data_IF_446173631593
#
_entry.id   IF_446173631593
#
_cell.length_a   1.000
_cell.length_b   1.000
_cell.length_c   1.000
_cell.angle_alpha   90.00
_cell.angle_beta   90.00
_cell.angle_gamma   90.00
#
_symmetry.space_group_name_H-M   'P 1'
#
loop_
_entity.id
_entity.type
_entity.pdbx_description
1 polymer ?
#
# COMPACT_ATOMS: atom_id res chain seq x y z
N UNK A 1 -20.34 -21.00 3.98
CA UNK A 1 -19.66 -21.48 2.53
C UNK A 1 -19.04 -19.90 2.18
N UNK A 2 -17.53 -20.60 1.48
CA UNK A 2 -16.86 -19.28 0.77
C UNK A 2 -16.69 -19.49 -0.64
N UNK A 3 -16.85 -18.64 -1.54
CA UNK A 3 -17.01 -18.54 -3.04
C UNK A 3 -15.51 -19.75 -3.56
N UNK A 4 -16.05 -20.36 -4.17
CA UNK A 4 -14.28 -20.50 -5.23
C UNK A 4 -14.52 -20.37 -6.42
N UNK A 5 -13.03 -20.51 -7.16
CA UNK A 5 -12.65 -20.27 -8.48
C UNK A 5 -13.90 -21.03 -9.41
N UNK A 6 -14.23 -22.19 -8.99
CA UNK A 6 -15.44 -23.29 -9.38
C UNK A 6 -16.52 -22.80 -9.60
N UNK A 7 -16.94 -21.61 -8.86
CA UNK A 7 -18.45 -20.90 -8.62
C UNK A 7 -18.35 -19.33 -9.83
N UNK A 8 -17.45 -19.07 -10.25
CA UNK A 8 -17.66 -18.33 -11.36
C UNK A 8 -18.19 -18.36 -12.46
N UNK A 9 -19.21 -18.08 -13.21
CA UNK A 9 -19.72 -18.02 -14.38
C UNK A 9 -21.03 -17.06 -14.15
N UNK A 10 -21.61 -16.98 -15.50
CA UNK A 10 -23.08 -16.69 -15.96
C UNK A 10 -24.12 -16.80 -14.97
N UNK A 11 -25.15 -16.68 -14.24
CA UNK A 11 -26.25 -16.67 -13.18
C UNK A 11 -27.09 -16.50 -13.99
N UNK A 12 -28.66 -17.18 -14.03
CA UNK A 12 -29.67 -16.27 -14.71
C UNK A 12 -30.53 -16.69 -13.88
N UNK A 13 -31.18 -15.46 -13.76
CA UNK A 13 -32.79 -15.58 -12.92
C UNK A 13 -33.98 -15.09 -13.74
N UNK A 14 -35.04 -15.88 -13.28
CA UNK A 14 -36.26 -15.49 -14.16
C UNK A 14 -37.31 -14.97 -13.29
N UNK A 15 -38.19 -13.61 -13.25
CA UNK A 15 -38.56 -13.62 -12.36
C UNK A 15 -40.18 -12.84 -13.36
N UNK A 16 -41.01 -13.01 -13.20
CA UNK A 16 -42.59 -12.72 -14.13
C UNK A 16 -42.50 -12.51 -15.58
N UNK A 17 -41.40 -13.37 -16.19
CA UNK A 17 -41.08 -13.77 -17.45
C UNK A 17 -40.43 -12.73 -18.02
N UNK A 18 -39.81 -12.31 -17.39
CA UNK A 18 -38.15 -11.10 -17.42
C UNK A 18 -36.55 -12.42 -17.19
N UNK A 19 -35.99 -12.15 -17.75
CA UNK A 19 -34.69 -12.98 -17.58
C UNK A 19 -33.57 -11.82 -17.41
N UNK A 20 -33.08 -11.90 -16.03
CA UNK A 20 -31.89 -11.59 -15.83
C UNK A 20 -30.52 -12.21 -15.99
N UNK A 21 -29.44 -11.32 -16.26
CA UNK A 21 -28.25 -12.44 -15.62
C UNK A 21 -27.26 -11.53 -15.12
N UNK A 22 -26.34 -12.02 -14.18
CA UNK A 22 -25.14 -12.01 -13.54
C UNK A 22 -24.19 -12.79 -13.66
N UNK A 23 -22.69 -11.94 -14.02
CA UNK A 23 -21.73 -12.49 -14.03
C UNK A 23 -21.04 -12.21 -12.68
N UNK A 24 -20.93 -13.85 -12.35
CA UNK A 24 -19.86 -13.71 -10.52
C UNK A 24 -18.65 -14.16 -10.86
N UNK A 25 -17.59 -12.95 -10.62
CA UNK A 25 -16.21 -12.92 -10.51
C UNK A 25 -15.43 -13.17 -9.42
N UNK A 26 -15.09 -14.46 -9.21
CA UNK A 26 -14.34 -14.65 -7.86
C UNK A 26 -12.40 -14.23 -7.87
N UNK A 27 -12.25 -13.54 -7.13
CA UNK A 27 -10.65 -12.87 -7.05
C UNK A 27 -10.23 -14.07 -5.38
N UNK A 28 -8.62 -13.82 -6.38
CA UNK A 28 -7.94 -14.52 -5.36
C UNK A 28 -6.73 -13.21 -5.29
N UNK A 29 -6.80 -12.99 -3.40
CA UNK A 29 -5.89 -12.14 -3.05
C UNK A 29 -4.23 -11.99 -4.04
N UNK A 30 -3.31 -11.10 -3.96
CA UNK A 30 -2.06 -11.02 -4.66
C UNK A 30 -1.56 -11.72 -3.00
N UNK A 31 -0.28 -12.67 -3.87
CA UNK A 31 1.02 -12.76 -2.54
C UNK A 31 1.48 -11.82 -2.34
N UNK A 32 1.84 -10.71 -2.72
CA UNK A 32 2.06 -9.77 -1.87
C UNK A 32 2.34 -8.57 -2.72
N UNK A 33 2.63 -7.30 -2.21
CA UNK A 33 2.46 -6.31 -2.59
C UNK A 33 3.57 -5.06 -2.44
N UNK A 34 4.04 -4.01 -3.16
CA UNK A 34 5.59 -3.44 -2.57
C UNK A 34 5.33 -2.24 -3.17
N UNK A 35 5.87 -1.22 -2.73
CA UNK A 35 5.74 0.34 -3.29
C UNK A 35 7.62 0.60 -3.79
N UNK A 36 7.83 1.23 -4.39
CA UNK A 36 9.22 1.65 -4.72
C UNK A 36 9.85 2.64 -5.88
N UNK A 37 10.73 3.21 -6.33
CA UNK A 37 11.13 4.29 -7.32
C UNK A 37 11.13 3.42 -8.63
N UNK A 38 10.57 4.01 -9.50
CA UNK A 38 11.00 3.64 -11.03
C UNK A 38 12.57 3.40 -11.14
N UNK A 39 12.74 2.50 -12.54
CA UNK A 39 14.02 2.47 -12.47
C UNK A 39 15.12 1.60 -11.46
N UNK A 40 14.32 1.18 -10.28
CA UNK A 40 15.14 0.33 -9.49
C UNK A 40 15.86 1.55 -8.93
N UNK A 41 15.10 2.46 -8.44
CA UNK A 41 15.95 4.11 -8.05
C UNK A 41 15.67 3.14 -6.06
N UNK A 42 16.71 3.12 -5.43
CA UNK A 42 16.61 3.01 -3.60
C UNK A 42 16.50 4.61 -3.26
N UNK A 43 16.23 5.71 -3.73
CA UNK A 43 16.46 7.54 -3.82
C UNK A 43 15.86 7.92 -4.78
N UNK A 44 14.66 9.15 -4.72
CA UNK A 44 14.23 9.83 -5.83
C UNK A 44 14.96 10.89 -6.00
N UNK A 45 14.84 11.26 -7.20
CA UNK A 45 15.63 12.29 -7.77
C UNK A 45 14.78 13.70 -7.11
N UNK A 46 15.59 14.42 -5.90
CA UNK A 46 14.52 15.79 -5.85
C UNK A 46 14.69 16.52 -6.60
N UNK A 47 13.37 17.41 -6.84
CA UNK A 47 13.05 18.51 -7.62
C UNK A 47 12.68 18.25 -8.75
N UNK A 48 12.69 16.63 -9.30
CA UNK A 48 12.47 16.23 -10.22
C UNK A 48 10.97 15.38 -10.30
N UNK A 49 10.17 15.13 -11.32
CA UNK A 49 9.17 13.90 -11.68
C UNK A 49 10.09 12.68 -11.15
N UNK A 50 9.28 11.84 -10.41
CA UNK A 50 9.91 10.13 -10.23
C UNK A 50 8.57 9.70 -10.86
N UNK A 51 9.06 8.40 -11.05
CA UNK A 51 7.42 7.73 -11.02
C UNK A 51 7.49 6.43 -9.67
N UNK A 52 6.46 6.52 -8.64
CA UNK A 52 6.36 5.91 -7.56
C UNK A 52 5.52 4.46 -8.13
N UNK A 53 6.39 3.56 -8.03
CA UNK A 53 5.33 2.21 -8.37
C UNK A 53 5.11 1.63 -7.52
N UNK A 54 3.83 1.09 -7.57
CA UNK A 54 3.02 -0.32 -6.91
C UNK A 54 3.32 -1.33 -7.68
N UNK A 55 3.21 -2.40 -6.85
CA UNK A 55 3.82 -3.78 -7.94
C UNK A 55 2.79 -4.58 -7.17
N UNK A 56 1.83 -5.38 -7.70
CA UNK A 56 1.16 -6.71 -6.94
C UNK A 56 1.43 -7.70 -7.54
N UNK A 57 1.94 -8.77 -6.83
CA UNK A 57 2.37 -10.63 -7.17
C UNK A 57 1.31 -10.90 -7.37
N UNK A 58 0.87 -12.27 -8.59
CA UNK A 58 0.13 -13.28 -8.45
C UNK A 58 -1.15 -13.00 -8.21
N UNK A 59 -1.67 -12.17 -8.88
CA UNK A 59 -3.23 -12.29 -8.42
C UNK A 59 -4.34 -12.39 -8.88
N UNK A 60 -5.58 -12.99 -8.84
CA UNK A 60 -6.59 -13.39 -10.01
C UNK A 60 -7.79 -12.90 -9.47
N UNK A 61 -7.88 -11.74 -10.72
CA UNK A 61 -7.67 -11.86 -11.87
C UNK A 61 -6.53 -10.40 -11.74
N UNK A 62 -5.51 -9.52 -12.87
CA UNK A 62 -4.45 -8.91 -11.82
C UNK A 62 -5.79 -7.68 -11.16
N UNK A 63 -4.71 -7.17 -10.41
CA UNK A 63 -5.32 -6.73 -8.99
C UNK A 63 -5.17 -5.16 -10.07
N UNK A 64 -6.61 -4.46 -9.00
CA UNK A 64 -6.61 -3.11 -9.45
C UNK A 64 -6.48 -2.52 -8.43
N UNK A 65 -6.15 -0.95 -8.48
CA UNK A 65 -5.21 -0.12 -7.73
C UNK A 65 -5.93 1.24 -7.16
N UNK A 66 -5.51 1.94 -6.12
CA UNK A 66 -6.31 3.38 -5.91
C UNK A 66 -4.84 3.45 -4.78
N UNK A 67 -4.56 4.94 -5.14
CA UNK A 67 -3.59 5.35 -4.54
C UNK A 67 -4.60 6.73 -3.79
N UNK A 68 -3.56 6.95 -2.57
CA UNK A 68 -3.62 8.16 -1.32
C UNK A 68 -2.68 8.83 -1.16
N UNK A 69 -2.90 10.37 -1.52
CA UNK A 69 -1.83 11.10 -0.72
C UNK A 69 -2.46 11.69 0.62
N UNK A 70 -1.81 10.81 1.67
CA UNK A 70 -2.28 11.08 3.44
C UNK A 70 -3.95 10.56 3.04
N UNK A 71 -4.95 11.38 3.20
CA UNK A 71 -6.69 11.42 3.31
C UNK A 71 -6.76 11.52 1.83
N UNK A 72 -6.06 11.99 0.80
CA UNK A 72 -6.93 12.51 -0.47
C UNK A 72 -6.20 11.46 -1.14
N UNK A 73 -7.42 11.02 -2.23
CA UNK A 73 -7.45 10.20 -3.43
C UNK A 73 -6.85 10.78 -4.51
N UNK A 74 -5.81 10.66 -5.10
CA UNK A 74 -4.80 10.62 -6.09
C UNK A 74 -4.84 9.85 -7.08
N UNK A 75 -5.90 8.45 -6.79
CA UNK A 75 -6.24 7.35 -8.34
C UNK A 75 -5.95 7.72 -9.61
N UNK A 76 -6.79 8.92 -9.90
CA UNK A 76 -7.12 9.47 -11.35
C UNK A 76 -5.48 9.78 -12.09
N UNK A 77 -4.50 10.17 -11.19
CA UNK A 77 -2.88 10.50 -11.65
C UNK A 77 -2.57 9.66 -11.80
N UNK A 78 -3.10 8.32 -11.49
CA UNK A 78 -2.27 6.99 -11.70
C UNK A 78 -2.51 6.21 -12.80
N UNK A 79 -1.11 5.79 -13.60
CA UNK A 79 -1.77 4.58 -14.40
C UNK A 79 -1.62 3.38 -14.31
N UNK A 80 -2.63 2.14 -14.61
CA UNK A 80 -2.61 0.91 -14.16
C UNK A 80 -2.03 0.08 -15.53
N UNK A 81 -1.26 -0.75 -15.54
CA UNK A 81 -1.32 -1.91 -16.32
C UNK A 81 -0.67 -3.57 -16.10
N UNK A 82 -1.20 -4.09 -16.70
CA UNK A 82 -1.23 -5.48 -16.21
C UNK A 82 -0.33 -5.84 -16.79
N UNK A 83 0.56 -6.86 -15.96
CA UNK A 83 1.86 -7.57 -16.38
C UNK A 83 1.55 -8.94 -17.23
N UNK A 84 2.33 -10.32 -17.11
CA UNK A 84 1.71 -11.03 -17.97
C UNK A 84 0.96 -12.23 -17.47
N UNK A 85 -0.06 -12.55 -17.47
CA UNK A 85 -1.03 -13.50 -17.15
C UNK A 85 -1.25 -15.02 -17.59
N UNK A 86 -1.12 -15.61 -16.70
CA UNK A 86 -0.71 -16.69 -17.25
C UNK A 86 -2.33 -17.53 -17.75
N UNK A 87 -2.51 -19.01 -18.06
CA UNK A 87 -3.90 -19.36 -18.78
C UNK A 87 -4.83 -19.41 -17.64
N UNK A 88 -4.78 -19.39 -16.57
CA UNK A 88 -5.29 -19.99 -15.37
C UNK A 88 -6.09 -18.32 -14.48
N UNK A 89 -5.50 -17.07 -14.99
CA UNK A 89 -6.28 -15.81 -14.93
C UNK A 89 -4.75 -15.18 -13.83
N UNK A 90 -4.20 -15.54 -13.03
CA UNK A 90 -3.27 -14.95 -12.12
C UNK A 90 -2.16 -14.01 -12.83
N UNK A 91 -2.24 -13.16 -12.47
CA UNK A 91 -0.89 -12.20 -13.09
C UNK A 91 -0.24 -10.87 -12.66
N UNK A 92 0.99 -10.68 -12.61
CA UNK A 92 0.96 -9.05 -11.62
C UNK A 92 0.22 -8.21 -12.23
N UNK A 93 0.32 -7.07 -11.52
CA UNK A 93 0.18 -5.87 -12.04
C UNK A 93 0.72 -5.03 -11.22
N UNK A 94 0.58 -3.59 -11.80
CA UNK A 94 1.51 -2.56 -11.54
C UNK A 94 0.82 -0.96 -12.09
N UNK A 95 0.79 -0.24 -10.75
CA UNK A 95 0.51 1.22 -10.59
C UNK A 95 1.42 2.09 -11.01
N UNK A 96 1.67 3.30 -11.62
CA UNK A 96 2.69 4.13 -11.38
C UNK A 96 2.19 5.75 -11.00
N UNK A 97 2.09 6.15 -9.98
CA UNK A 97 1.72 7.66 -10.06
C UNK A 97 3.50 8.46 -9.75
N UNK A 98 3.44 9.62 -10.89
CA UNK A 98 4.16 10.52 -10.86
C UNK A 98 4.19 11.46 -9.72
N UNK A 99 5.11 11.39 -9.07
CA UNK A 99 5.29 11.84 -7.58
C UNK A 99 6.60 12.95 -7.99
N UNK A 100 6.96 14.05 -7.52
CA UNK A 100 8.14 15.34 -7.16
C UNK A 100 8.96 15.56 -6.17
N UNK A 101 8.98 14.65 -5.11
CA UNK A 101 9.60 15.02 -3.82
C UNK A 101 10.46 16.49 -3.74
N UNK A 102 9.84 16.78 -2.85
CA UNK A 102 11.26 18.41 -2.85
C UNK A 102 10.77 18.73 -0.93
N UNK A 103 11.97 19.73 -0.78
CA UNK A 103 12.27 19.71 0.45
C UNK A 103 10.49 19.76 1.39
N UNK A 104 9.98 20.37 0.91
CA UNK A 104 8.55 20.85 1.57
C UNK A 104 7.18 19.71 1.77
N UNK A 105 7.70 18.63 0.98
CA UNK A 105 6.65 17.44 0.99
C UNK A 105 7.19 16.53 1.34
N UNK A 106 8.44 16.46 1.62
CA UNK A 106 9.31 15.49 3.29
C UNK A 106 8.39 15.03 4.17
N UNK A 107 8.34 13.60 4.09
CA UNK A 107 6.91 13.08 5.23
C UNK A 107 5.69 13.14 4.82
N UNK A 108 5.32 13.73 3.45
CA UNK A 108 4.17 12.90 2.91
C UNK A 108 4.15 10.90 2.94
N UNK A 109 3.08 11.18 2.79
CA UNK A 109 2.82 9.57 3.00
C UNK A 109 1.92 9.23 1.32
N UNK A 110 2.61 7.90 0.79
CA UNK A 110 1.66 7.33 0.03
C UNK A 110 1.04 6.46 -0.04
N UNK A 111 -0.16 5.96 0.31
CA UNK A 111 -0.58 4.79 0.01
C UNK A 111 -0.83 3.74 -1.21
N UNK A 112 -0.52 2.82 -1.27
CA UNK A 112 -1.14 2.07 -2.64
C UNK A 112 -2.09 1.19 -1.98
N UNK A 113 -3.71 0.61 -2.29
CA UNK A 113 -4.37 -0.42 -2.04
C UNK A 113 -4.66 -1.14 -3.63
N UNK A 114 -4.48 -2.54 -2.93
CA UNK A 114 -4.53 -3.36 -4.31
C UNK A 114 -5.99 -3.97 -4.02
N UNK A 115 -7.23 -4.34 -5.04
CA UNK A 115 -8.41 -5.27 -5.23
C UNK A 115 -8.81 -6.02 -5.76
N UNK A 116 -9.30 -7.23 -5.68
CA UNK A 116 -9.40 -7.90 -6.67
C UNK A 116 -11.29 -7.96 -6.17
N UNK A 117 -11.78 -8.90 -7.23
CA UNK A 117 -13.54 -9.21 -7.16
C UNK A 117 -13.80 -9.75 -5.62
N UNK A 118 -14.57 -9.07 -4.82
CA UNK A 118 -14.89 -9.66 -3.62
C UNK A 118 -14.23 -9.09 -2.67
N UNK A 119 -12.99 -8.73 -2.74
CA UNK A 119 -12.15 -8.13 -1.63
C UNK A 119 -11.63 -6.42 -2.03
N UNK A 120 -12.19 -5.76 -1.34
CA UNK A 120 -11.19 -4.20 -1.77
C UNK A 120 -10.62 -4.37 -0.61
N UNK A 121 -9.47 -3.37 -0.92
CA UNK A 121 -8.12 -3.13 -0.09
C UNK A 121 -7.84 -4.68 0.16
N UNK A 122 -7.24 -5.59 -0.43
CA UNK A 122 -7.20 -7.16 -0.42
C UNK A 122 -5.52 -6.69 0.58
N UNK A 123 -4.54 -5.97 -0.65
CA UNK A 123 -3.66 -5.26 0.56
C UNK A 123 -3.35 -3.69 0.29
N UNK A 124 -2.40 -3.35 1.56
CA UNK A 124 -2.42 -1.93 1.11
C UNK A 124 -0.50 -2.26 1.30
N UNK A 125 0.07 -1.31 1.05
CA UNK A 125 1.31 -0.60 1.21
C UNK A 125 1.38 1.14 1.54
N UNK A 126 2.33 1.24 2.12
CA UNK A 126 2.62 2.58 2.18
C UNK A 126 4.16 3.53 1.96
N UNK A 127 4.63 4.61 1.56
CA UNK A 127 5.65 5.07 1.22
C UNK A 127 5.71 6.24 1.90
N UNK A 128 6.67 5.95 2.89
CA UNK A 128 6.81 8.03 3.21
C UNK A 128 8.43 8.70 2.35
N UNK A 129 7.74 10.23 1.46
CA UNK A 129 8.93 10.56 1.11
C UNK A 129 9.79 11.04 2.41
N UNK A 130 11.15 11.05 2.14
CA UNK A 130 12.24 11.07 2.28
C UNK A 130 12.82 12.13 1.63
N UNK A 131 13.08 13.45 1.76
CA UNK A 131 13.92 14.01 1.20
C UNK A 131 15.65 13.80 1.35
N UNK A 132 15.80 14.25 0.46
CA UNK A 132 17.35 13.50 0.38
C UNK A 132 18.39 13.72 1.29
N UNK A 133 18.30 14.64 2.54
CA UNK A 133 19.00 14.58 3.42
C UNK A 133 18.45 13.36 4.67
N UNK A 134 19.45 12.40 5.00
CA UNK A 134 19.31 11.07 5.55
C UNK A 134 18.70 11.75 6.92
N UNK A 135 17.55 10.89 7.05
CA UNK A 135 16.66 11.21 8.30
C UNK A 135 17.57 10.11 9.37
N UNK A 136 18.53 10.29 9.94
CA UNK A 136 19.41 9.84 11.00
C UNK A 136 19.00 10.62 12.24
N UNK A 137 18.10 11.04 12.22
CA UNK A 137 17.51 11.59 13.57
C UNK A 137 16.30 10.83 14.41
N UNK A 138 15.84 9.65 14.33
CA UNK A 138 14.80 9.03 15.58
C UNK A 138 15.24 7.71 16.03
N UNK A 139 16.18 7.49 16.65
CA UNK A 139 16.00 6.74 18.14
C UNK A 139 17.25 7.32 19.19
N UNK A 140 16.48 8.49 19.93
CA UNK A 140 17.10 8.03 21.96
C UNK A 140 16.58 9.16 22.11
N UNK A 141 15.40 9.32 22.67
CA UNK A 141 14.81 10.20 23.67
C UNK A 141 13.72 9.65 24.97
N UNK A 142 14.54 10.40 25.82
CA UNK A 142 13.97 10.17 27.36
C UNK A 142 13.56 8.52 27.53
N UNK A 143 14.54 8.22 28.83
CA UNK A 143 13.77 7.89 30.37
C UNK A 143 13.88 8.53 31.05
N UNK A 144 12.95 10.10 31.26
CA UNK A 144 13.37 10.31 33.08
C UNK A 144 11.97 9.58 34.09
N UNK A 145 12.21 9.14 35.01
CA UNK A 145 11.20 8.74 35.92
C UNK A 145 12.06 9.11 37.16
N UNK A 146 11.28 9.69 37.98
CA UNK A 146 11.83 10.35 39.61
C UNK A 146 11.81 9.39 40.65
N UNK A 147 12.37 8.90 41.38
CA UNK A 147 12.26 8.31 42.67
C UNK A 147 12.70 9.53 43.66
N UNK A 148 12.36 10.33 44.84
CA UNK A 148 12.10 11.03 45.67
C UNK A 148 11.94 10.02 46.95
N UNK A 149 13.33 10.45 47.42
CA UNK A 149 13.16 9.33 48.63
C UNK A 149 14.69 9.39 49.79
N UNK A 150 14.40 10.73 50.27
CA UNK A 150 15.58 11.03 51.14
C UNK A 150 16.20 10.14 52.26
N UNK A 151 17.58 9.89 52.22
CA UNK A 151 18.20 9.23 53.70
C UNK A 151 19.16 10.37 53.78
N UNK A 152 19.45 10.10 55.84
CA UNK A 152 20.00 11.12 56.54
C UNK A 152 21.51 10.67 56.72
N UNK A 153 21.74 12.11 57.21
CA UNK A 153 23.58 12.79 57.48
C UNK A 153 24.34 11.48 58.42
N UNK A 154 25.44 11.90 57.67
CA UNK A 154 26.66 11.32 58.43
C UNK A 154 27.90 11.80 58.50
N UNK A 155 28.18 12.67 59.21
CA UNK A 155 29.39 13.74 59.68
C UNK A 155 29.88 12.73 60.48
N UNK A 156 30.99 12.02 60.74
CA UNK A 156 31.98 12.21 61.87
C UNK A 156 33.49 11.95 61.19
N UNK A 157 34.40 12.34 62.10
CA UNK A 157 35.54 12.37 62.31
C UNK A 157 36.39 11.36 63.36
N UNK A 158 37.54 11.20 63.03
CA UNK A 158 38.26 10.54 64.04
C UNK A 158 39.83 11.30 63.61
#
# INVERSE_FOLDING_TARGET
MNAQIADEGQFECEAGGNQYSIMLSVGDVPTGLSIYWGANLNTPIMNAANNLTCQSTNSRPPATFKWYKGTTDVTSQALTLNGTVNSNGYGDSYSYLEVTPTSSNSGDVYRCEASVPGRDNALNETMTLSGGAADVAHSLTMMAAAILGSFVLSSYAH
#
